data_IF_952664453390
#
_entry.id   IF_952664453390
#
_cell.length_a   1.000
_cell.length_b   1.000
_cell.length_c   1.000
_cell.angle_alpha   90.00
_cell.angle_beta   90.00
_cell.angle_gamma   90.00
#
_symmetry.space_group_name_H-M   'P 1'
#
loop_
_entity.id
_entity.type
_entity.pdbx_description
1 polymer ?
#
# COMPACT_ATOMS: atom_id res chain seq x y z
N UNK A 1 -12.40 -5.65 -11.98
CA UNK A 1 -11.36 -6.90 -11.18
C UNK A 1 -10.27 -7.47 -11.81
N UNK A 2 -8.74 -7.63 -11.13
CA UNK A 2 -7.76 -7.84 -11.76
C UNK A 2 -7.12 -9.18 -10.98
N UNK A 3 -7.13 -10.52 -11.34
CA UNK A 3 -6.94 -11.64 -11.02
C UNK A 3 -5.59 -12.31 -11.72
N UNK A 4 -4.89 -13.18 -11.34
CA UNK A 4 -3.97 -13.84 -11.72
C UNK A 4 -3.52 -15.00 -10.26
N UNK A 5 -2.68 -15.79 -10.91
CA UNK A 5 -1.97 -17.32 -9.86
C UNK A 5 -0.62 -16.97 -10.36
N UNK A 6 0.15 -16.65 -9.11
CA UNK A 6 1.78 -16.34 -8.85
C UNK A 6 2.16 -17.78 -8.33
N UNK A 7 3.35 -18.54 -8.87
CA UNK A 7 3.47 -19.81 -8.28
C UNK A 7 4.44 -19.76 -6.65
N UNK A 8 4.05 -18.72 -6.29
CA UNK A 8 4.49 -18.08 -4.59
C UNK A 8 3.22 -18.74 -3.68
N UNK A 9 3.96 -19.30 -1.91
CA UNK A 9 3.06 -19.35 -1.13
C UNK A 9 2.20 -17.84 -0.54
N UNK A 10 1.49 -17.98 -0.08
CA UNK A 10 0.25 -16.73 -0.11
C UNK A 10 1.23 -15.83 0.96
N UNK A 11 2.02 -16.13 2.32
CA UNK A 11 2.20 -15.47 3.19
C UNK A 11 3.74 -14.99 2.55
N UNK A 12 4.57 -15.51 1.12
CA UNK A 12 5.20 -14.34 1.15
C UNK A 12 4.77 -13.31 -0.10
N UNK A 13 3.72 -13.29 -0.38
CA UNK A 13 2.57 -11.90 -1.31
C UNK A 13 2.38 -10.78 0.00
N UNK A 14 1.87 -12.11 1.48
CA UNK A 14 1.58 -10.72 2.55
C UNK A 14 2.96 -10.15 3.07
N UNK A 15 3.67 -10.77 3.04
CA UNK A 15 5.34 -10.23 3.68
C UNK A 15 5.57 -9.01 2.65
N UNK A 16 5.35 -9.52 1.36
CA UNK A 16 5.98 -8.26 0.38
C UNK A 16 4.87 -7.22 0.56
N UNK A 17 3.71 -7.32 0.11
CA UNK A 17 2.95 -6.37 0.12
C UNK A 17 2.01 -5.55 1.35
N UNK A 18 1.91 -6.27 2.49
CA UNK A 18 1.99 -5.79 3.76
C UNK A 18 3.55 -5.04 4.78
N UNK A 19 4.26 -5.98 4.88
CA UNK A 19 5.38 -5.80 5.63
C UNK A 19 6.23 -4.97 5.13
N UNK A 20 6.52 -5.41 4.17
CA UNK A 20 7.84 -4.96 3.41
C UNK A 20 7.38 -3.79 2.44
N UNK A 21 5.91 -2.89 2.80
CA UNK A 21 5.12 -1.76 2.38
C UNK A 21 6.36 -0.69 2.11
N UNK A 22 6.79 -0.33 2.43
CA UNK A 22 8.07 0.81 2.46
C UNK A 22 9.22 0.08 1.30
N UNK A 23 9.41 -0.55 0.97
CA UNK A 23 10.29 -1.22 0.27
C UNK A 23 9.88 -1.89 -0.96
N UNK A 24 8.39 -0.93 -1.49
CA UNK A 24 7.78 -1.86 -2.62
C UNK A 24 8.20 -0.31 -4.30
N UNK A 25 8.69 0.79 -3.40
CA UNK A 25 9.26 1.18 -4.90
C UNK A 25 10.37 0.83 -5.58
N UNK A 26 11.24 -0.33 -4.39
CA UNK A 26 12.47 -1.37 -5.43
C UNK A 26 12.27 -1.66 -6.32
N UNK A 27 11.08 -2.21 -6.28
CA UNK A 27 10.53 -2.96 -7.73
C UNK A 27 9.59 -2.88 -7.92
N UNK A 28 8.51 -1.73 -7.68
CA UNK A 28 7.41 -1.62 -8.24
C UNK A 28 7.36 -0.12 -9.10
N UNK A 29 7.86 -0.33 -10.50
CA UNK A 29 7.71 1.12 -10.78
C UNK A 29 7.20 2.42 -11.39
N UNK A 30 5.95 1.37 -10.61
CA UNK A 30 4.70 2.32 -10.74
C UNK A 30 4.23 3.56 -9.45
N UNK A 31 5.26 3.10 -8.65
CA UNK A 31 5.33 3.74 -7.04
C UNK A 31 6.52 4.81 -6.77
N UNK A 32 6.37 6.15 -6.72
CA UNK A 32 7.34 6.66 -6.33
C UNK A 32 7.71 6.47 -4.97
N UNK A 33 6.97 6.32 -3.97
CA UNK A 33 6.61 6.60 -2.59
C UNK A 33 6.12 5.46 -1.62
N UNK A 34 6.55 4.86 -0.71
CA UNK A 34 5.63 4.52 0.64
C UNK A 34 6.22 4.59 1.65
N UNK A 35 5.09 5.21 2.69
CA UNK A 35 5.54 4.92 3.88
C UNK A 35 4.84 4.66 5.03
N UNK A 36 4.87 4.35 6.04
CA UNK A 36 3.84 3.50 7.17
C UNK A 36 3.96 5.45 8.08
N UNK A 37 2.57 5.52 8.31
CA UNK A 37 2.44 7.12 8.89
C UNK A 37 2.35 6.99 10.40
N UNK A 38 1.48 5.71 10.43
CA UNK A 38 1.15 5.13 11.85
C UNK A 38 1.02 3.87 11.95
N UNK A 39 1.43 3.11 13.16
CA UNK A 39 1.27 1.69 13.02
C UNK A 39 -0.37 1.76 14.09
N UNK A 40 -1.37 1.13 14.21
CA UNK A 40 -2.62 1.17 15.14
C UNK A 40 -2.10 -0.23 15.98
N UNK A 41 -1.96 -1.59 15.47
CA UNK A 41 -1.63 -3.05 16.09
C UNK A 41 -1.07 -3.31 14.91
N UNK A 42 -0.45 -5.10 15.24
CA UNK A 42 -0.06 -5.51 14.48
C UNK A 42 0.05 -6.03 13.17
N UNK A 43 -1.37 -5.67 12.70
CA UNK A 43 -1.99 -5.98 11.59
C UNK A 43 -2.69 -4.64 11.21
N UNK A 44 -2.85 -3.61 11.55
CA UNK A 44 -3.33 -2.60 11.05
C UNK A 44 -2.78 -1.52 11.04
N UNK A 45 -2.54 -0.68 10.36
CA UNK A 45 -1.81 0.76 9.94
C UNK A 45 -2.05 2.28 9.05
N UNK A 46 -1.94 2.93 9.25
CA UNK A 46 -2.03 4.26 8.06
C UNK A 46 -0.63 4.14 7.27
N UNK A 47 -1.05 4.33 5.98
CA UNK A 47 0.38 4.38 4.85
C UNK A 47 -0.44 5.70 3.71
N UNK A 48 1.14 6.14 3.27
CA UNK A 48 1.43 7.28 2.61
C UNK A 48 1.69 6.85 1.18
N UNK A 49 1.28 6.63 0.11
CA UNK A 49 1.42 6.30 -1.44
C UNK A 49 1.77 7.51 -2.27
N UNK A 50 2.74 7.28 -3.16
CA UNK A 50 2.86 8.08 -4.04
C UNK A 50 3.02 7.28 -5.49
N UNK A 51 2.09 7.14 -6.19
CA UNK A 51 1.85 6.42 -7.41
C UNK A 51 2.61 7.85 -8.53
N UNK A 52 3.06 6.99 -9.28
CA UNK A 52 3.98 7.45 -10.72
C UNK A 52 2.56 8.01 -11.70
N UNK A 53 2.95 9.35 -12.35
CA UNK A 53 2.25 9.50 -13.90
C UNK A 53 2.21 8.92 -14.82
N UNK A 54 1.15 8.55 -15.28
CA UNK A 54 1.14 7.77 -16.21
C UNK A 54 0.60 8.53 -17.94
N UNK A 55 1.14 8.49 -18.81
CA UNK A 55 0.66 9.37 -19.95
C UNK A 55 0.14 10.30 -19.46
N UNK A 56 -1.27 10.91 -19.83
CA UNK A 56 -2.26 11.93 -19.82
C UNK A 56 -2.71 11.71 -18.08
N UNK A 57 -2.38 10.61 -17.23
CA UNK A 57 -2.71 11.12 -16.02
C UNK A 57 -1.38 11.64 -15.04
N UNK A 58 -1.57 12.82 -14.31
CA UNK A 58 -1.00 13.33 -13.38
C UNK A 58 -0.25 12.18 -12.15
N UNK A 59 0.66 12.37 -11.63
CA UNK A 59 0.65 11.65 -10.50
C UNK A 59 -0.01 12.16 -9.17
N UNK A 60 0.19 11.20 -8.37
CA UNK A 60 -0.92 10.79 -7.28
C UNK A 60 -0.56 9.99 -5.69
N UNK A 61 -1.19 10.99 -4.91
CA UNK A 61 -1.24 10.70 -3.51
C UNK A 61 -2.30 10.02 -2.57
N UNK A 62 -1.74 9.36 -1.96
CA UNK A 62 -3.02 8.50 -1.20
C UNK A 62 -2.65 8.05 0.21
N UNK A 63 -3.23 8.40 1.17
CA UNK A 63 -3.57 7.92 2.46
C UNK A 63 -4.44 6.83 2.91
N UNK A 64 -3.97 5.75 3.08
CA UNK A 64 -4.71 4.52 3.39
C UNK A 64 -4.87 4.14 4.87
N UNK A 65 -5.80 3.67 5.69
CA UNK A 65 -6.14 2.91 6.37
C UNK A 65 -5.50 1.25 5.94
N UNK A 66 -4.80 0.29 6.33
CA UNK A 66 -4.73 -1.51 5.92
C UNK A 66 -5.30 -2.02 6.73
N UNK A 67 -5.72 -2.97 6.29
CA UNK A 67 -5.75 -4.29 7.79
C UNK A 67 -5.84 -5.67 6.59
N UNK A 68 -4.52 -6.29 7.78
CA UNK A 68 -4.65 -7.84 7.10
C UNK A 68 -5.02 -8.75 8.19
N UNK A 69 -5.53 -9.84 7.46
CA UNK A 69 -5.73 -10.99 8.23
C UNK A 69 -5.94 -12.07 7.17
N UNK A 70 -5.20 -13.13 8.29
CA UNK A 70 -5.27 -14.44 7.65
C UNK A 70 -6.55 -15.18 8.11
N UNK A 71 -7.32 -15.83 7.34
CA UNK A 71 -8.49 -16.82 7.81
C UNK A 71 -7.87 -18.12 8.03
N UNK A 72 -8.85 -19.33 8.35
CA UNK A 72 -8.38 -20.48 9.01
C UNK A 72 -8.54 -21.44 7.63
N UNK A 73 -9.09 -20.87 6.60
CA UNK A 73 -9.02 -21.57 5.16
C UNK A 73 -7.83 -21.19 4.66
N UNK A 74 -6.90 -20.34 5.02
CA UNK A 74 -5.37 -20.52 4.80
C UNK A 74 -5.93 -19.41 3.29
N UNK A 75 -7.38 -18.20 3.25
CA UNK A 75 -6.71 -16.90 2.68
C UNK A 75 -6.60 -16.06 3.71
N UNK A 76 -6.16 -15.32 2.53
CA UNK A 76 -5.14 -14.40 3.22
C UNK A 76 -6.01 -13.05 2.33
N UNK A 77 -6.63 -11.84 3.37
CA UNK A 77 -6.62 -10.47 2.92
C UNK A 77 -6.19 -9.26 3.62
N UNK A 78 -5.74 -8.35 2.14
CA UNK A 78 -5.24 -7.39 2.98
C UNK A 78 -6.31 -6.00 2.23
N UNK A 79 -6.99 -5.47 3.12
CA UNK A 79 -7.80 -4.75 2.69
C UNK A 79 -7.58 -3.16 2.74
N UNK A 80 -7.81 -2.26 2.25
CA UNK A 80 -7.65 -1.12 2.28
C UNK A 80 -8.53 0.48 2.25
N UNK A 81 -8.98 1.45 2.87
CA UNK A 81 -9.44 2.66 2.05
C UNK A 81 -8.73 3.54 2.65
N UNK A 82 -9.16 5.10 1.84
CA UNK A 82 -8.92 6.17 1.98
C UNK A 82 -9.27 6.77 3.86
N UNK A 83 -8.00 7.24 3.80
CA UNK A 83 -8.73 8.11 5.01
C UNK A 83 -7.94 9.32 5.57
N UNK A 84 -8.12 10.49 6.06
CA UNK A 84 -7.57 11.43 6.48
C UNK A 84 -6.27 11.41 7.64
N UNK A 85 -5.19 12.15 7.34
CA UNK A 85 -4.18 11.42 8.40
C UNK A 85 -3.31 13.16 8.73
N UNK A 86 -3.41 13.67 9.64
CA UNK A 86 -2.34 15.30 9.92
C UNK A 86 -1.07 15.37 9.51
N UNK A 87 -0.62 14.32 9.90
CA UNK A 87 1.00 13.94 8.54
C UNK A 87 0.91 14.38 7.19
N UNK A 88 -0.21 14.19 6.64
CA UNK A 88 -0.45 14.49 5.26
C UNK A 88 -1.61 14.88 4.86
N UNK A 89 -2.27 16.53 4.69
CA UNK A 89 -3.33 16.78 4.69
C UNK A 89 -3.04 16.95 3.17
N UNK A 90 -4.21 17.48 2.35
CA UNK A 90 -4.62 17.06 0.98
C UNK A 90 -3.77 18.55 0.49
N UNK A 91 -3.51 18.55 -0.89
CA UNK A 91 -3.12 19.55 -1.62
C UNK A 91 -2.04 19.83 -1.47
N UNK A 92 -0.87 19.31 -0.98
CA UNK A 92 0.57 19.49 -0.84
C UNK A 92 1.26 19.49 -2.10
N UNK A 93 2.13 20.44 -1.93
CA UNK A 93 2.94 20.06 -3.30
C UNK A 93 4.04 18.69 -3.39
N UNK A 94 3.51 17.95 -4.30
CA UNK A 94 4.31 16.99 -4.82
C UNK A 94 5.43 16.39 -4.68
N UNK A 95 6.77 16.47 -3.75
CA UNK A 95 7.91 16.47 -3.58
C UNK A 95 8.23 15.61 -4.97
N UNK A 96 7.85 15.75 -6.05
CA UNK A 96 8.55 14.72 -7.57
C UNK A 96 10.26 14.68 -7.30
#
# INVERSE_FOLDING_TARGET
MISGILPVAPNSIVTELFHNFESMPNWNPNVIKCQILQKIDAATDVSYQISKSGGPVSSRDFVTLRHYKAKSDGTHILAAVSVKHTLKPPNQPKLT
#
